data_IF_549373609140
#
_entry.id   IF_549373609140
#
_cell.length_a   1.000
_cell.length_b   1.000
_cell.length_c   1.000
_cell.angle_alpha   90.00
_cell.angle_beta   90.00
_cell.angle_gamma   90.00
#
_symmetry.space_group_name_H-M   'P 1'
#
loop_
_entity.id
_entity.type
_entity.pdbx_description
1 polymer ?
#
# COMPACT_ATOMS: atom_id res chain seq x y z
N UNK A 1 1.22 -20.16 1.81
CA UNK A 1 0.06 -21.29 0.69
C UNK A 1 -0.96 -20.86 0.95
N UNK A 2 -2.01 -19.96 0.39
CA UNK A 2 -3.68 -20.49 0.60
C UNK A 2 -4.23 -20.86 -0.32
N UNK A 3 -5.42 -21.53 0.09
CA UNK A 3 -6.21 -22.49 -1.19
C UNK A 3 -7.47 -21.98 -0.77
N UNK A 4 -7.95 -21.47 -2.07
CA UNK A 4 -9.75 -21.39 -2.12
C UNK A 4 -10.30 -22.33 -3.57
N UNK A 5 -11.55 -22.13 -3.00
CA UNK A 5 -12.60 -22.34 -3.96
C UNK A 5 -13.85 -21.80 -4.80
N UNK A 6 -13.73 -22.22 -6.13
CA UNK A 6 -14.39 -21.06 -7.07
C UNK A 6 -15.00 -22.00 -7.99
N UNK A 7 -16.30 -21.74 -8.28
CA UNK A 7 -17.20 -21.83 -9.47
C UNK A 7 -16.82 -21.29 -10.66
N UNK A 8 -16.63 -22.01 -11.94
CA UNK A 8 -16.10 -21.28 -13.14
C UNK A 8 -17.72 -20.94 -13.75
N UNK A 9 -18.28 -19.89 -14.03
CA UNK A 9 -19.76 -19.77 -14.53
C UNK A 9 -18.88 -18.23 -16.06
N UNK A 10 -19.72 -18.82 -16.93
CA UNK A 10 -19.15 -18.10 -18.47
C UNK A 10 -18.23 -17.82 -18.29
N UNK A 11 -16.93 -18.58 -17.91
CA UNK A 11 -15.94 -17.96 -18.44
C UNK A 11 -14.96 -17.21 -17.62
N UNK A 12 -15.89 -16.86 -16.08
CA UNK A 12 -15.92 -15.99 -14.90
C UNK A 12 -15.73 -17.03 -13.60
N UNK A 13 -14.46 -17.16 -12.76
CA UNK A 13 -14.66 -17.30 -11.49
C UNK A 13 -14.68 -16.99 -10.29
N UNK A 14 -15.99 -17.31 -10.03
CA UNK A 14 -16.91 -16.97 -8.58
C UNK A 14 -16.51 -17.84 -7.53
N UNK A 15 -16.51 -17.11 -6.23
CA UNK A 15 -16.12 -17.07 -5.17
C UNK A 15 -17.24 -18.53 -4.75
N UNK A 16 -16.65 -19.44 -4.19
CA UNK A 16 -18.01 -20.34 -3.44
C UNK A 16 -16.78 -21.55 -2.88
N UNK A 17 -17.36 -21.81 -1.88
CA UNK A 17 -16.71 -22.97 -1.00
C UNK A 17 -16.99 -24.22 -1.55
N UNK A 18 -18.15 -24.58 -2.50
CA UNK A 18 -18.52 -25.88 -2.94
C UNK A 18 -17.68 -26.01 -4.16
N UNK A 19 -17.19 -24.92 -4.37
CA UNK A 19 -16.54 -25.11 -6.22
C UNK A 19 -15.56 -26.32 -6.27
N UNK A 20 -15.72 -26.03 -7.87
CA UNK A 20 -14.39 -27.62 -8.79
C UNK A 20 -13.29 -27.21 -8.97
N UNK A 21 -13.12 -26.08 -8.84
CA UNK A 21 -11.98 -24.71 -9.32
C UNK A 21 -11.03 -24.67 -8.29
N UNK A 22 -10.08 -25.15 -8.07
CA UNK A 22 -8.94 -24.66 -6.75
C UNK A 22 -8.32 -23.84 -7.26
N UNK A 23 -7.90 -22.75 -6.21
CA UNK A 23 -6.69 -21.51 -6.40
C UNK A 23 -5.69 -21.43 -5.50
N UNK A 24 -4.94 -21.88 -5.94
CA UNK A 24 -3.67 -21.62 -4.87
C UNK A 24 -2.85 -20.50 -4.98
N UNK A 25 -2.70 -19.49 -3.60
CA UNK A 25 -1.80 -18.59 -3.80
C UNK A 25 -0.56 -18.70 -2.60
N UNK A 26 0.63 -18.25 -3.60
CA UNK A 26 2.12 -18.07 -2.63
C UNK A 26 2.48 -17.24 -2.99
N UNK A 27 2.65 -15.84 -2.28
CA UNK A 27 3.38 -14.86 -2.69
C UNK A 27 3.02 -14.12 -4.22
N UNK A 28 3.75 -14.04 -5.23
CA UNK A 28 3.23 -13.77 -6.63
C UNK A 28 2.84 -14.80 -7.04
N UNK A 29 3.23 -15.74 -6.61
CA UNK A 29 2.51 -17.11 -7.42
C UNK A 29 0.89 -17.47 -7.54
N UNK A 30 0.47 -17.53 -8.65
CA UNK A 30 -0.99 -18.15 -8.28
C UNK A 30 -1.08 -18.88 -9.60
N UNK A 31 -1.86 -20.23 -8.82
CA UNK A 31 -1.76 -21.07 -10.24
C UNK A 31 -3.88 -21.45 -9.46
N UNK A 32 -4.04 -22.37 -10.67
CA UNK A 32 -5.68 -22.21 -10.67
C UNK A 32 -5.71 -23.49 -11.73
N UNK A 33 -6.52 -24.80 -11.00
CA UNK A 33 -6.89 -26.19 -11.36
C UNK A 33 -7.98 -26.40 -11.69
N UNK A 34 -8.95 -26.73 -12.24
CA UNK A 34 -9.91 -27.39 -12.74
C UNK A 34 -10.07 -28.69 -12.54
N UNK A 35 -10.13 -29.68 -11.79
CA UNK A 35 -9.90 -31.03 -11.81
C UNK A 35 -8.33 -31.16 -12.28
N UNK A 36 -7.91 -32.09 -12.97
CA UNK A 36 -6.59 -32.34 -13.31
C UNK A 36 -5.98 -30.86 -14.70
N UNK A 37 -6.72 -30.13 -14.38
CA UNK A 37 -6.35 -28.95 -16.19
C UNK A 37 -6.46 -27.60 -14.80
N UNK A 38 -4.72 -27.23 -15.55
CA UNK A 38 -4.40 -26.13 -15.24
C UNK A 38 -5.54 -24.95 -15.72
N UNK A 39 -6.15 -23.94 -15.64
CA UNK A 39 -6.49 -22.97 -16.13
C UNK A 39 -5.36 -21.67 -16.59
N UNK A 40 -5.36 -21.47 -18.21
CA UNK A 40 -4.34 -20.46 -18.46
C UNK A 40 -5.46 -19.04 -18.11
N UNK A 41 -4.55 -17.58 -17.57
CA UNK A 41 -4.96 -16.66 -17.67
C UNK A 41 -6.53 -17.08 -16.97
N UNK A 42 -6.45 -17.11 -15.46
CA UNK A 42 -8.13 -17.04 -15.25
C UNK A 42 -8.53 -15.63 -14.78
N UNK A 43 -9.80 -15.72 -15.62
CA UNK A 43 -10.07 -14.15 -15.13
C UNK A 43 -11.16 -14.09 -13.88
N UNK A 44 -11.04 -13.89 -12.82
CA UNK A 44 -11.89 -13.23 -11.78
C UNK A 44 -13.06 -12.69 -11.67
N UNK A 45 -14.15 -13.29 -11.46
CA UNK A 45 -15.19 -12.13 -11.25
C UNK A 45 -15.56 -10.99 -10.18
N UNK A 46 -15.40 -9.67 -10.65
CA UNK A 46 -15.25 -8.49 -9.47
C UNK A 46 -16.69 -8.07 -9.00
N UNK A 47 -17.18 -7.82 -7.71
CA UNK A 47 -17.79 -7.19 -7.50
C UNK A 47 -17.47 -5.26 -8.05
N UNK A 48 -18.36 -4.68 -7.34
CA UNK A 48 -18.59 -3.11 -7.89
C UNK A 48 -17.51 -2.45 -7.39
N UNK A 49 -17.35 -2.51 -6.27
CA UNK A 49 -16.01 -2.25 -5.09
C UNK A 49 -14.74 -2.63 -5.45
N UNK A 50 -14.63 -3.85 -5.77
CA UNK A 50 -13.20 -4.56 -6.05
C UNK A 50 -13.05 -4.05 -7.59
N UNK A 51 -13.95 -3.93 -8.68
CA UNK A 51 -13.55 -3.24 -9.52
C UNK A 51 -12.86 -1.56 -9.70
N UNK A 52 -13.98 -0.99 -8.81
CA UNK A 52 -13.40 0.40 -8.62
C UNK A 52 -12.17 0.38 -8.48
N UNK A 53 -11.57 -0.33 -7.08
CA UNK A 53 -9.74 -0.68 -6.30
C UNK A 53 -9.19 -1.29 -7.45
N UNK A 54 -9.47 -2.07 -8.46
CA UNK A 54 -8.56 -2.21 -9.52
C UNK A 54 -8.65 -0.93 -10.43
N UNK A 55 -9.81 -0.30 -10.77
CA UNK A 55 -9.55 0.80 -11.79
C UNK A 55 -8.57 1.80 -11.02
N UNK A 56 -8.43 2.05 -9.80
CA UNK A 56 -7.80 2.86 -8.97
C UNK A 56 -6.12 2.91 -8.91
N UNK A 57 -6.05 1.59 -8.98
CA UNK A 57 -4.73 0.69 -8.78
C UNK A 57 -3.91 0.98 -9.91
N UNK A 58 -5.03 0.38 -11.37
CA UNK A 58 -4.64 1.04 -12.58
C UNK A 58 -4.27 2.47 -12.55
N UNK A 59 -4.80 2.96 -12.94
CA UNK A 59 -4.89 4.84 -12.86
C UNK A 59 -3.56 5.29 -12.17
N UNK A 60 -3.42 4.72 -10.91
CA UNK A 60 -1.84 5.15 -10.47
C UNK A 60 -0.91 4.57 -10.55
N UNK A 61 -1.17 3.44 -11.10
CA UNK A 61 -0.21 2.61 -11.78
C UNK A 61 0.75 3.19 -12.94
N UNK A 62 -0.41 4.00 -13.93
CA UNK A 62 -0.35 4.65 -14.80
C UNK A 62 0.54 6.21 -14.96
N UNK A 63 -0.10 7.11 -13.38
CA UNK A 63 0.51 8.41 -13.29
C UNK A 63 2.18 8.31 -12.43
N UNK A 64 2.16 6.97 -11.93
CA UNK A 64 3.52 6.45 -11.60
C UNK A 64 4.70 5.84 -11.98
N UNK A 65 4.57 5.43 -13.10
CA UNK A 65 5.16 4.31 -14.09
C UNK A 65 5.32 2.96 -13.64
N UNK A 66 4.58 2.67 -12.22
CA UNK A 66 5.21 1.62 -11.45
C UNK A 66 3.52 0.50 -12.28
N UNK A 67 4.46 -0.77 -12.40
CA UNK A 67 3.62 -1.61 -12.48
C UNK A 67 3.86 -2.56 -11.59
N UNK A 68 2.27 -3.14 -11.56
CA UNK A 68 1.81 -4.18 -10.68
C UNK A 68 1.39 -5.57 -11.01
N UNK A 69 1.47 -7.14 -10.43
CA UNK A 69 0.94 -7.59 -11.34
C UNK A 69 -0.77 -7.93 -10.28
N UNK A 70 -1.98 -7.59 -10.42
CA UNK A 70 -3.14 -8.07 -9.63
C UNK A 70 -3.58 -9.03 -9.34
N UNK A 71 -3.04 -10.23 -9.99
CA UNK A 71 -3.37 -11.67 -10.15
C UNK A 71 -3.47 -12.68 -8.54
N UNK A 72 -2.53 -12.43 -7.92
CA UNK A 72 -1.82 -12.74 -6.63
C UNK A 72 -2.89 -12.09 -5.94
N UNK A 73 -3.37 -10.80 -5.95
CA UNK A 73 -4.46 -10.02 -5.27
C UNK A 73 -6.09 -10.53 -5.23
N UNK A 74 -6.31 -10.81 -6.51
CA UNK A 74 -7.32 -11.13 -7.36
C UNK A 74 -8.02 -12.64 -6.67
N UNK A 75 -6.94 -13.25 -6.59
CA UNK A 75 -7.56 -14.41 -6.25
C UNK A 75 -7.96 -14.51 -4.95
N UNK A 76 -7.25 -13.70 -3.79
CA UNK A 76 -8.14 -13.94 -2.71
C UNK A 76 -9.66 -13.89 -2.74
N UNK A 77 -11.15 -14.33 -2.15
CA UNK A 77 -12.19 -14.23 -1.96
C UNK A 77 -12.73 -13.34 -0.79
N UNK A 78 -13.67 -12.34 -1.56
CA UNK A 78 -14.00 -11.81 -0.45
C UNK A 78 -13.55 -10.51 0.63
N UNK A 79 -13.63 -10.08 1.51
CA UNK A 79 -12.68 -9.00 2.10
C UNK A 79 -11.36 -9.23 1.66
N UNK A 80 -10.50 -10.31 2.00
CA UNK A 80 -9.53 -10.85 2.23
C UNK A 80 -8.33 -9.77 0.30
N UNK A 81 -9.80 -10.09 -0.52
CA UNK A 81 -9.23 -9.22 -2.20
C UNK A 81 -9.40 -8.19 -1.67
N UNK A 82 -10.17 -7.75 -1.26
CA UNK A 82 -10.41 -6.41 -0.83
C UNK A 82 -8.97 -5.55 0.32
N UNK A 83 -8.88 -6.06 1.19
CA UNK A 83 -7.21 -5.75 1.90
C UNK A 83 -6.23 -5.89 0.55
N UNK A 84 -6.04 -7.28 0.09
CA UNK A 84 -4.82 -7.43 -1.19
C UNK A 84 -4.76 -6.40 -1.91
N UNK A 85 -5.78 -5.68 -2.35
CA UNK A 85 -6.19 -5.13 -3.65
C UNK A 85 -5.60 -3.25 -2.94
N UNK A 86 -6.00 -3.21 -1.76
CA UNK A 86 -5.49 -2.20 -0.86
C UNK A 86 -4.21 -2.02 -0.44
N UNK A 87 -3.56 -3.47 -0.10
CA UNK A 87 -2.40 -3.84 0.02
C UNK A 87 -1.07 -2.95 -1.42
N UNK A 88 -1.86 -3.74 -2.66
CA UNK A 88 -1.14 -2.98 -3.73
C UNK A 88 -1.09 -1.72 -4.54
N UNK A 89 -2.29 -1.32 -3.55
CA UNK A 89 -2.52 0.10 -4.26
C UNK A 89 -1.11 1.37 -3.20
N UNK A 90 -1.10 1.10 -1.66
CA UNK A 90 0.04 1.39 -0.81
C UNK A 90 1.24 1.00 -1.36
N UNK A 91 1.10 -0.16 -1.58
CA UNK A 91 2.70 -0.50 -2.29
C UNK A 91 3.08 0.19 -3.53
N UNK A 92 2.38 0.44 -3.99
CA UNK A 92 2.40 1.31 -6.10
C UNK A 92 2.74 2.90 -5.40
N UNK A 93 2.04 3.43 -4.27
CA UNK A 93 2.52 4.77 -3.73
C UNK A 93 3.49 4.64 -2.86
N UNK A 94 3.81 4.09 -2.08
CA UNK A 94 4.90 3.76 -1.35
C UNK A 94 5.92 4.33 -2.29
N UNK A 95 6.11 3.28 -2.95
CA UNK A 95 7.40 2.79 -3.72
C UNK A 95 7.51 3.88 -5.14
N UNK A 96 6.68 4.67 -5.25
CA UNK A 96 6.44 6.03 -6.29
C UNK A 96 7.36 7.21 -4.98
N UNK A 97 6.59 7.31 -3.94
CA UNK A 97 7.52 8.54 -3.01
C UNK A 97 8.69 7.71 -2.66
N UNK A 98 9.22 6.61 -2.53
CA UNK A 98 10.32 5.96 -2.59
C UNK A 98 11.19 6.46 -3.71
N UNK A 99 11.24 6.37 -4.17
CA UNK A 99 11.76 6.62 -5.94
C UNK A 99 12.13 8.00 -6.05
N UNK A 100 10.90 8.77 -6.08
CA UNK A 100 11.39 10.07 -5.62
C UNK A 100 12.15 10.87 -4.82
N UNK A 101 12.12 10.68 -3.49
CA UNK A 101 12.72 10.77 -2.66
C UNK A 101 14.38 10.31 -2.63
N UNK A 102 14.59 8.99 -3.11
CA UNK A 102 15.60 8.32 -2.95
C UNK A 102 16.76 8.74 -4.49
N UNK A 103 15.77 9.86 -5.51
CA UNK A 103 16.44 10.33 -6.28
C UNK A 103 17.34 11.93 -5.89
N UNK A 104 17.07 11.88 -4.81
CA UNK A 104 17.70 13.65 -4.04
C UNK A 104 18.70 13.49 -2.58
N UNK A 105 17.86 12.53 -2.16
CA UNK A 105 18.15 12.24 -0.60
C UNK A 105 18.44 11.12 -0.50
N UNK A 106 19.34 10.49 0.85
CA UNK A 106 19.10 9.26 1.24
C UNK A 106 17.96 8.47 1.94
N UNK A 107 17.48 7.76 1.43
CA UNK A 107 15.97 7.03 2.23
C UNK A 107 16.28 5.71 2.48
N UNK A 108 15.84 5.42 3.52
CA UNK A 108 15.91 4.05 4.32
C UNK A 108 14.70 3.71 4.05
N UNK A 109 14.11 2.57 3.77
CA UNK A 109 12.35 1.74 3.77
C UNK A 109 12.43 1.67 5.14
N UNK A 110 10.85 1.29 6.00
CA UNK A 110 10.55 -0.04 6.94
C UNK A 110 11.87 -0.28 8.10
N UNK A 111 12.28 1.31 8.19
CA UNK A 111 13.42 1.42 9.74
C UNK A 111 12.86 0.83 10.70
N UNK A 112 13.04 0.45 11.62
CA UNK A 112 12.24 0.27 12.85
C UNK A 112 12.81 1.03 14.10
N UNK A 113 12.11 1.80 14.53
CA UNK A 113 12.92 2.88 15.19
C UNK A 113 12.65 3.33 16.42
N UNK A 114 12.01 2.23 17.05
CA UNK A 114 11.78 2.23 18.30
C UNK A 114 10.79 0.55 19.17
N UNK A 115 11.23 0.02 20.04
CA UNK A 115 10.80 -0.78 20.81
C UNK A 115 9.11 -0.62 21.12
N UNK A 116 8.18 -1.58 20.27
CA UNK A 116 7.08 -1.47 20.80
C UNK A 116 6.62 -1.61 22.23
N UNK A 117 6.37 -0.36 22.97
CA UNK A 117 5.54 -0.99 24.28
C UNK A 117 4.41 -1.60 24.77
N UNK A 118 3.93 -2.33 23.42
CA UNK A 118 2.94 -3.20 23.75
C UNK A 118 2.61 -3.81 24.76
N UNK A 119 3.77 -4.63 25.47
CA UNK A 119 3.68 -5.65 26.59
C UNK A 119 2.96 -4.71 27.82
N UNK A 120 3.34 -3.30 27.61
CA UNK A 120 3.52 -2.58 28.84
C UNK A 120 1.64 -1.73 28.73
N UNK A 121 1.93 -0.86 27.68
CA UNK A 121 0.55 -0.29 27.28
C UNK A 121 -0.53 -1.30 26.81
N UNK A 122 -0.73 -2.48 26.20
CA UNK A 122 -1.06 -2.89 25.23
C UNK A 122 -1.89 -2.36 24.24
N UNK A 123 -1.18 -1.26 23.59
CA UNK A 123 -1.43 -0.24 22.51
C UNK A 123 -0.70 -0.62 21.56
N UNK A 124 -0.83 -1.35 20.43
CA UNK A 124 -0.06 -1.80 19.18
C UNK A 124 0.35 -0.23 18.70
N UNK A 125 1.57 0.29 18.77
CA UNK A 125 2.00 1.10 17.65
C UNK A 125 2.83 0.79 16.82
N UNK A 126 2.64 0.78 15.76
CA UNK A 126 3.56 0.40 13.92
C UNK A 126 4.70 1.69 14.59
N UNK A 127 5.92 1.61 15.14
CA UNK A 127 6.98 1.98 15.42
C UNK A 127 7.59 2.07 14.17
N UNK A 128 7.50 2.19 12.59
CA UNK A 128 8.65 1.53 11.39
C UNK A 128 7.32 2.77 10.25
N UNK A 129 7.90 4.42 10.60
CA UNK A 129 7.52 4.57 9.17
C UNK A 129 7.93 3.78 8.12
N UNK A 130 7.27 4.59 6.97
CA UNK A 130 7.19 3.97 5.70
C UNK A 130 8.76 4.31 5.23
N UNK A 131 9.13 5.39 5.26
CA UNK A 131 9.79 5.82 5.07
C UNK A 131 10.88 6.55 5.74
N UNK A 132 12.27 6.21 5.81
CA UNK A 132 13.04 7.97 6.57
C UNK A 132 14.19 8.27 5.87
N UNK A 133 13.99 9.77 6.34
CA UNK A 133 15.06 10.60 4.83
C UNK A 133 15.76 10.97 5.67
N UNK A 134 17.31 10.63 5.02
CA UNK A 134 18.82 11.19 5.79
C UNK A 134 18.61 10.62 7.07
N UNK A 135 17.66 9.95 8.10
CA UNK A 135 17.96 9.09 9.05
C UNK A 135 17.30 10.29 10.02
N UNK A 136 16.26 11.14 9.55
CA UNK A 136 16.00 12.56 10.24
C UNK A 136 14.47 12.58 10.31
N UNK A 137 14.12 12.60 9.16
CA UNK A 137 12.51 13.11 8.89
C UNK A 137 11.83 12.02 8.23
N UNK A 138 10.71 11.14 9.17
CA UNK A 138 10.11 10.40 8.77
C UNK A 138 9.30 10.90 7.67
N UNK A 139 8.66 9.95 6.82
CA UNK A 139 7.64 9.86 5.30
C UNK A 139 6.66 8.70 5.46
N UNK A 140 5.53 9.61 5.97
CA UNK A 140 4.37 8.49 5.47
C UNK A 140 3.49 8.65 4.08
N UNK A 141 3.61 7.86 3.28
CA UNK A 141 2.93 7.48 2.00
C UNK A 141 1.66 6.79 2.28
N UNK A 142 0.40 7.53 1.96
CA UNK A 142 -1.10 7.02 2.44
C UNK A 142 -1.56 7.13 1.00
N UNK A 143 -2.68 6.53 0.94
CA UNK A 143 -3.65 6.68 -0.46
C UNK A 143 -4.95 7.34 0.10
N UNK A 144 -5.45 6.66 1.16
CA UNK A 144 -6.59 6.75 1.61
C UNK A 144 -6.52 6.91 2.79
N UNK A 145 -6.77 6.33 3.63
CA UNK A 145 -6.61 6.48 5.45
C UNK A 145 -5.45 6.21 6.23
N UNK A 146 -4.72 7.67 7.06
CA UNK A 146 -3.48 7.30 7.95
C UNK A 146 -4.43 7.73 9.25
N UNK A 147 -3.30 7.27 10.26
CA UNK A 147 -3.09 6.79 11.66
C UNK A 147 -2.72 7.96 12.41
N UNK A 148 -3.76 8.86 13.08
CA UNK A 148 -2.88 9.88 13.54
C UNK A 148 -2.81 9.68 15.04
N UNK A 149 -2.70 8.77 15.52
CA UNK A 149 -1.96 8.34 16.66
C UNK A 149 -0.77 7.39 16.38
N UNK A 150 -0.57 7.22 15.18
CA UNK A 150 0.92 6.48 14.47
C UNK A 150 1.37 7.95 14.62
N UNK A 151 1.05 8.69 13.57
CA UNK A 151 2.12 9.90 13.65
C UNK A 151 2.21 10.84 14.74
N UNK A 152 1.45 10.40 15.83
CA UNK A 152 1.62 11.06 17.23
C UNK A 152 2.97 10.51 17.69
N UNK A 153 2.74 8.93 17.91
CA UNK A 153 3.81 8.67 18.41
C UNK A 153 5.17 8.37 17.41
N UNK A 154 5.08 8.70 16.14
CA UNK A 154 6.38 9.31 15.89
C UNK A 154 6.93 10.65 15.58
N UNK A 155 5.98 11.44 15.70
CA UNK A 155 6.39 13.05 16.32
C UNK A 155 7.41 12.92 17.51
N UNK A 156 6.97 12.05 18.64
CA UNK A 156 7.96 11.89 19.88
C UNK A 156 9.49 11.74 19.74
N UNK A 157 9.45 11.43 18.75
CA UNK A 157 10.77 10.77 18.29
C UNK A 157 11.73 11.89 16.98
N UNK A 158 10.66 12.40 15.79
CA UNK A 158 11.15 12.96 15.35
C UNK A 158 10.22 14.56 15.45
N UNK A 159 10.96 15.59 16.02
CA UNK A 159 10.08 16.70 15.84
C UNK A 159 9.57 17.10 14.26
N UNK A 160 10.17 16.66 13.21
CA UNK A 160 9.53 16.76 11.83
C UNK A 160 9.09 15.90 11.47
N UNK A 161 8.15 15.64 10.53
CA UNK A 161 7.56 14.95 9.45
C UNK A 161 6.72 15.32 8.72
N UNK A 162 6.63 14.21 7.85
CA UNK A 162 5.83 14.17 6.53
C UNK A 162 4.58 13.16 6.14
N UNK A 163 3.60 13.40 6.27
CA UNK A 163 2.17 12.72 5.75
C UNK A 163 2.27 12.88 3.83
N UNK A 164 2.26 11.99 3.04
CA UNK A 164 2.25 12.28 1.48
C UNK A 164 1.23 11.85 1.12
N UNK A 165 0.17 11.97 0.40
CA UNK A 165 -1.07 11.55 -0.02
C UNK A 165 -1.26 11.78 -2.14
N UNK A 166 -1.32 10.28 -2.60
CA UNK A 166 -1.07 10.80 -3.69
C UNK A 166 -2.45 11.85 -4.47
N UNK A 167 -3.47 12.21 -3.98
CA UNK A 167 -4.58 13.13 -4.65
C UNK A 167 -5.09 14.49 -3.30
N UNK A 168 -5.82 15.00 -3.31
CA UNK A 168 -5.83 15.89 -2.81
C UNK A 168 -6.59 15.00 -1.42
N UNK A 169 -6.70 15.50 -0.60
CA UNK A 169 -6.70 14.92 1.06
C UNK A 169 -7.04 16.05 2.06
N UNK A 170 -8.02 16.34 3.10
CA UNK A 170 -7.91 17.21 4.10
C UNK A 170 -7.25 16.24 5.49
N UNK A 171 -5.68 16.49 5.63
CA UNK A 171 -5.05 15.98 7.24
C UNK A 171 -4.63 16.16 8.15
N UNK A 172 -4.75 16.06 9.21
CA UNK A 172 -4.69 16.34 10.24
C UNK A 172 -2.95 16.04 10.58
N UNK A 173 -2.08 16.26 10.47
CA UNK A 173 -0.45 16.06 11.40
C UNK A 173 0.00 16.55 12.57
N UNK A 174 0.52 15.99 13.19
CA UNK A 174 1.42 16.29 14.63
C UNK A 174 1.71 17.66 14.46
N UNK A 175 2.14 18.49 15.79
CA UNK A 175 2.72 19.63 15.36
C UNK A 175 4.25 19.99 14.69
N UNK A 176 4.74 20.83 13.86
CA UNK A 176 5.30 20.96 13.17
C UNK A 176 5.36 20.07 11.98
N UNK A 177 4.62 18.37 11.99
CA UNK A 177 4.48 18.09 10.62
C UNK A 177 3.78 18.63 9.85
N UNK A 178 3.92 18.29 8.24
CA UNK A 178 3.70 18.51 7.32
C UNK A 178 2.90 17.67 6.69
N UNK A 179 1.60 17.98 5.46
CA UNK A 179 1.25 16.75 4.99
C UNK A 179 1.16 17.62 3.62
N UNK A 180 1.11 16.76 2.40
CA UNK A 180 1.90 16.77 0.87
C UNK A 180 1.02 16.30 -0.04
N UNK A 181 0.10 16.80 -0.57
CA UNK A 181 -1.19 15.90 -1.43
C UNK A 181 -0.87 16.70 -2.83
N UNK A 182 -1.76 15.62 -3.60
CA UNK A 182 -1.60 15.91 -5.10
C UNK A 182 -0.12 15.67 -5.24
N UNK A 183 0.57 14.54 -4.31
CA UNK A 183 1.59 14.14 -4.88
C UNK A 183 2.33 13.56 -6.25
N UNK A 184 1.03 12.83 -6.44
CA UNK A 184 1.55 11.90 -8.23
C UNK A 184 1.59 13.00 -9.44
N UNK A 185 0.85 14.71 -9.04
CA UNK A 185 0.81 15.39 -10.17
C UNK A 185 2.16 16.55 -9.72
N UNK A 186 2.03 16.69 -8.31
CA UNK A 186 3.76 17.35 -8.13
C UNK A 186 4.06 17.25 -6.75
N UNK A 187 5.39 17.36 -7.22
CA UNK A 187 6.59 16.39 -6.17
C UNK A 187 7.58 17.80 -5.19
N UNK A 188 7.41 18.96 -6.09
CA UNK A 188 8.33 19.95 -5.55
C UNK A 188 7.89 20.71 -4.37
N UNK A 189 6.44 20.13 -3.85
CA UNK A 189 6.76 20.59 -2.39
C UNK A 189 7.33 20.66 -1.34
N UNK A 190 7.35 19.10 -1.16
CA UNK A 190 7.69 18.27 -0.77
C UNK A 190 9.48 18.25 -0.67
N UNK A 191 9.37 18.34 -1.32
CA UNK A 191 11.43 17.97 -2.08
C UNK A 191 11.68 19.42 -1.84
N UNK A 192 10.83 20.86 -2.49
CA UNK A 192 11.81 21.94 -1.80
C UNK A 192 12.07 21.92 0.17
N UNK A 193 10.56 21.59 0.61
CA UNK A 193 10.65 21.73 1.80
C UNK A 193 11.88 20.66 2.93
N UNK A 194 12.02 19.54 2.20
CA UNK A 194 13.01 18.62 2.70
C UNK A 194 14.36 19.20 2.60
N UNK A 195 14.53 20.02 1.48
CA UNK A 195 15.74 20.59 1.00
C UNK A 195 16.62 21.86 1.85
N UNK A 196 15.04 22.37 2.27
CA UNK A 196 15.35 23.84 3.64
C UNK A 196 15.66 23.60 4.76
N UNK A 197 15.24 22.03 4.79
CA UNK A 197 15.74 21.64 6.36
C UNK A 197 16.51 20.68 6.40
N UNK A 198 17.21 20.27 5.32
CA UNK A 198 18.32 19.04 5.21
C UNK A 198 19.96 20.00 4.86
N UNK A 199 19.28 20.62 4.17
CA UNK A 199 20.74 21.24 3.25
C UNK A 199 20.85 23.56 3.57
N UNK A 200 20.17 23.47 4.19
CA UNK A 200 20.30 24.85 5.18
C UNK A 200 21.10 24.64 6.18
#
# INVERSE_FOLDING_TARGET
MHVFRYSLVKGELYPDENGQVLVFVEGPLVSVVSGNTNLENPVFHLSREEASLVEQIKRLSQFTGIEVNLLPALAYPGKARILSLNRVMGYVFEEFVYRTLSSQFKVERHVKTFESLFKLTRERYHNTPDLLVENRIPVEAKVSFYNYGQLLEYSKRFPLGALVTPFSSNCKVPPRWRYFTNFVMDQRPLLGWLHSLLHD
#
